data_IF_716077131748
#
_entry.id   IF_716077131748
#
_cell.length_a   1.000
_cell.length_b   1.000
_cell.length_c   1.000
_cell.angle_alpha   90.00
_cell.angle_beta   90.00
_cell.angle_gamma   90.00
#
_symmetry.space_group_name_H-M   'P 1'
#
loop_
_entity.id
_entity.type
_entity.pdbx_description
1 polymer ?
#
# COMPACT_ATOMS: atom_id res chain seq x y z
N UNK A 1 14.86 -1.82 16.63
CA UNK A 1 13.68 -1.29 16.01
C UNK A 1 13.08 -0.93 14.80
N UNK A 2 13.04 0.41 14.96
CA UNK A 2 13.03 1.39 13.70
C UNK A 2 13.74 1.06 12.02
N UNK A 3 14.75 0.95 12.14
CA UNK A 3 15.48 0.54 10.93
C UNK A 3 14.94 -0.60 10.16
N UNK A 4 14.80 -1.55 10.60
CA UNK A 4 13.83 -2.94 10.42
C UNK A 4 12.13 -2.57 10.04
N UNK A 5 11.98 -1.73 10.71
CA UNK A 5 10.59 -1.22 10.59
C UNK A 5 10.30 -0.49 8.65
N UNK A 6 11.17 0.45 9.01
CA UNK A 6 11.33 1.03 7.55
C UNK A 6 11.95 0.47 6.56
N UNK A 7 13.07 -0.66 6.62
CA UNK A 7 13.04 -1.65 5.55
C UNK A 7 12.02 -2.56 4.98
N UNK A 8 11.32 -3.28 6.15
CA UNK A 8 10.21 -4.07 5.69
C UNK A 8 8.80 -3.12 5.43
N UNK A 9 8.52 -2.06 6.02
CA UNK A 9 7.53 -0.96 4.85
C UNK A 9 7.91 -1.45 3.56
N UNK A 10 8.66 -0.83 3.01
CA UNK A 10 9.48 -0.12 2.27
C UNK A 10 9.15 -1.30 0.94
N UNK A 11 10.20 -2.61 1.54
CA UNK A 11 10.46 -3.80 0.81
C UNK A 11 9.14 -4.36 0.57
N UNK A 12 8.01 -4.52 1.63
CA UNK A 12 6.49 -5.02 1.66
C UNK A 12 5.95 -3.99 0.50
N UNK A 13 6.09 -3.15 -0.01
CA UNK A 13 5.93 -2.16 -0.88
C UNK A 13 6.10 -2.71 -2.37
N UNK A 14 7.55 -2.97 -2.41
CA UNK A 14 8.47 -3.29 -3.53
C UNK A 14 7.82 -4.54 -4.42
N UNK A 15 8.07 -5.63 -2.80
CA UNK A 15 6.95 -6.94 -3.15
C UNK A 15 6.23 -6.87 -4.13
N UNK A 16 4.60 -6.05 -3.40
CA UNK A 16 3.33 -6.11 -4.42
C UNK A 16 3.35 -5.57 -5.46
N UNK A 17 3.90 -4.45 -5.64
CA UNK A 17 4.05 -3.62 -6.94
C UNK A 17 4.68 -4.20 -7.87
N UNK A 18 5.97 -4.36 -7.85
CA UNK A 18 7.14 -4.92 -8.82
C UNK A 18 7.06 -6.67 -8.55
N UNK A 19 6.95 -7.18 -7.93
CA UNK A 19 7.49 -8.86 -8.14
C UNK A 19 6.08 -9.99 -8.24
N UNK A 20 4.75 -9.13 -7.18
CA UNK A 20 3.45 -10.15 -7.07
C UNK A 20 2.94 -8.90 -8.43
N UNK A 21 2.26 -8.16 -8.34
CA UNK A 21 1.72 -7.84 -9.55
C UNK A 21 2.12 -7.65 -10.70
N UNK A 22 1.36 -8.15 -11.42
CA UNK A 22 1.88 -8.71 -12.77
C UNK A 22 1.22 -8.05 -14.31
N UNK A 23 1.23 -8.20 -15.38
CA UNK A 23 1.24 -6.77 -16.25
C UNK A 23 -0.62 -6.54 -16.51
N UNK A 24 -1.40 -7.69 -16.27
CA UNK A 24 -2.56 -7.89 -16.19
C UNK A 24 -3.01 -6.76 -15.36
N UNK A 25 -2.74 -7.10 -13.98
CA UNK A 25 -3.37 -6.96 -12.71
C UNK A 25 -3.24 -5.22 -12.90
N UNK A 26 -2.04 -4.73 -13.17
CA UNK A 26 -1.23 -3.36 -13.48
C UNK A 26 -2.07 -2.76 -14.41
N UNK A 27 -2.60 -3.04 -15.51
CA UNK A 27 -3.37 -2.60 -17.13
C UNK A 27 -4.78 -2.45 -16.45
N UNK A 28 -5.18 -3.52 -15.76
CA UNK A 28 -6.92 -3.84 -15.10
C UNK A 28 -7.69 -3.07 -14.03
N UNK A 29 -6.18 -2.67 -13.12
CA UNK A 29 -6.72 -1.68 -12.12
C UNK A 29 -7.16 -0.33 -13.03
N UNK A 30 -6.79 0.32 -13.67
CA UNK A 30 -7.14 1.36 -14.28
C UNK A 30 -8.37 1.79 -15.03
N UNK A 31 -9.47 2.16 -14.39
CA UNK A 31 -10.67 2.11 -15.66
C UNK A 31 -11.03 2.82 -16.74
N UNK A 32 -9.73 2.98 -16.93
CA UNK A 32 -9.63 3.43 -18.80
C UNK A 32 -8.84 2.20 -19.57
N UNK A 33 -8.63 1.09 -18.93
CA UNK A 33 -8.32 -0.03 -19.37
C UNK A 33 -8.82 -0.40 -21.13
N UNK A 34 -7.95 -0.80 -21.81
CA UNK A 34 -8.52 -0.92 -23.19
C UNK A 34 -7.80 -2.81 -23.13
N UNK A 35 -7.42 -3.03 -21.92
CA UNK A 35 -7.11 -5.18 -22.09
C UNK A 35 -8.02 -5.41 -22.02
N UNK A 36 -8.02 -6.73 -22.90
CA UNK A 36 -9.40 -7.70 -23.04
C UNK A 36 -9.70 -8.63 -21.56
N UNK A 37 -9.41 -8.48 -20.47
CA UNK A 37 -9.77 -9.04 -19.75
C UNK A 37 -10.33 -8.05 -18.60
N UNK A 38 -10.36 -6.71 -18.71
CA UNK A 38 -11.38 -5.62 -18.46
C UNK A 38 -12.86 -5.70 -18.56
N UNK A 39 -12.99 -6.20 -19.53
CA UNK A 39 -14.38 -6.61 -19.85
C UNK A 39 -14.70 -7.31 -19.18
N UNK A 40 -14.24 -8.12 -18.51
CA UNK A 40 -14.71 -9.50 -17.51
C UNK A 40 -15.21 -8.84 -16.24
N UNK A 41 -13.80 -8.35 -15.41
CA UNK A 41 -13.88 -7.95 -14.26
C UNK A 41 -13.40 -6.24 -14.09
N UNK A 42 -14.88 -5.50 -13.28
CA UNK A 42 -14.23 -4.25 -13.59
C UNK A 42 -13.26 -3.33 -12.54
N UNK A 43 -12.67 -2.51 -13.26
CA UNK A 43 -11.30 -2.03 -12.63
C UNK A 43 -11.12 -1.99 -10.76
N UNK A 44 -12.41 -1.82 -10.47
CA UNK A 44 -12.58 -1.22 -8.91
C UNK A 44 -12.15 -2.86 -8.02
N UNK A 45 -12.47 -3.83 -8.68
CA UNK A 45 -12.01 -5.10 -7.95
C UNK A 45 -10.83 -5.18 -8.21
N UNK A 46 -10.11 -5.49 -9.02
CA UNK A 46 -8.25 -4.83 -9.24
C UNK A 46 -7.88 -4.37 -8.50
N UNK A 47 -8.46 -2.62 -8.70
CA UNK A 47 -7.53 -1.99 -7.43
C UNK A 47 -7.88 -2.25 -6.26
N UNK A 48 -9.00 -2.56 -5.85
CA UNK A 48 -9.49 -2.72 -4.70
C UNK A 48 -8.55 -3.72 -3.99
N UNK A 49 -8.36 -4.87 -4.82
CA UNK A 49 -7.62 -6.30 -4.16
C UNK A 49 -6.07 -5.68 -4.27
N UNK A 50 -5.65 -4.83 -5.59
CA UNK A 50 -4.37 -4.52 -5.21
C UNK A 50 -3.78 -3.47 -3.58
N UNK A 51 -4.57 -2.57 -3.77
CA UNK A 51 -4.37 -1.60 -2.52
C UNK A 51 -4.75 -2.16 -1.06
N UNK A 52 -5.31 -3.63 -1.39
CA UNK A 52 -5.56 -3.98 0.31
C UNK A 52 -4.93 -4.76 0.31
N UNK A 53 -3.89 -5.38 -0.69
CA UNK A 53 -3.04 -6.38 -0.48
C UNK A 53 -1.55 -5.34 0.38
N UNK A 54 -1.35 -4.45 -0.07
CA UNK A 54 -0.46 -3.28 0.40
C UNK A 54 -1.15 -2.66 1.65
N UNK A 55 -2.11 -2.70 1.81
CA UNK A 55 -2.52 -2.08 3.63
C UNK A 55 -2.38 -3.72 4.26
N UNK A 56 -2.89 -4.80 3.63
CA UNK A 56 -2.30 -5.82 4.32
C UNK A 56 -0.91 -6.58 4.72
N UNK A 57 0.12 -5.89 3.79
CA UNK A 57 1.51 -5.70 3.85
C UNK A 57 2.10 -4.77 4.96
N UNK A 58 1.30 -3.85 5.09
CA UNK A 58 1.97 -2.67 6.35
C UNK A 58 1.66 -3.53 7.37
N UNK A 59 0.01 -4.18 7.85
CA UNK A 59 -0.56 -4.51 9.03
C UNK A 59 0.34 -6.00 9.81
N UNK A 60 0.73 -6.76 8.33
CA UNK A 60 1.54 -7.54 8.30
C UNK A 60 2.62 -7.51 9.68
N UNK A 61 3.25 -6.37 9.06
CA UNK A 61 4.62 -6.04 9.07
C UNK A 61 4.29 -5.22 10.55
N UNK A 62 3.49 -4.69 10.66
CA UNK A 62 3.16 -3.67 12.12
C UNK A 62 2.94 -4.94 13.43
N UNK A 63 1.96 -6.26 12.37
CA UNK A 63 1.63 -7.41 13.21
C UNK A 63 2.60 -8.09 14.33
N UNK A 64 3.64 -8.10 12.89
CA UNK A 64 4.84 -8.88 13.25
C UNK A 64 5.86 -8.21 14.73
N UNK A 65 5.73 -6.80 14.49
CA UNK A 65 6.79 -6.14 15.21
C UNK A 65 5.57 -5.86 16.71
N UNK A 66 5.28 -6.57 17.12
CA UNK A 66 3.98 -6.58 18.17
C UNK A 66 3.15 -5.48 18.61
N UNK A 67 2.74 -4.59 17.72
CA UNK A 67 1.59 -3.82 17.97
C UNK A 67 0.46 -4.50 17.94
N UNK A 68 -0.11 -3.69 18.79
CA UNK A 68 -2.09 -4.17 19.05
C UNK A 68 -2.84 -4.72 17.44
N UNK A 69 -3.63 -5.33 17.75
CA UNK A 69 -4.70 -5.36 16.64
C UNK A 69 -5.62 -4.08 16.19
N UNK A 70 -6.12 -3.24 17.29
CA UNK A 70 -6.19 -1.68 16.87
C UNK A 70 -5.48 -1.24 16.13
N UNK A 71 -4.46 -1.11 16.05
CA UNK A 71 -3.36 -0.27 15.29
C UNK A 71 -3.32 -0.73 14.21
N UNK A 72 -2.62 -2.28 14.01
CA UNK A 72 -2.67 -3.26 13.20
C UNK A 72 -3.79 -2.98 11.78
N UNK A 73 -5.31 -3.07 12.32
CA UNK A 73 -5.96 -2.59 11.91
C UNK A 73 -6.19 -1.41 10.70
N UNK A 74 -5.38 -0.48 11.72
CA UNK A 74 -6.00 1.12 11.57
C UNK A 74 -5.37 1.62 10.81
N UNK A 75 -3.78 1.19 11.02
CA UNK A 75 -2.76 1.42 9.61
C UNK A 75 -2.90 0.36 8.15
N UNK A 76 -3.33 -0.65 8.57
CA UNK A 76 -4.13 -1.81 7.58
C UNK A 76 -5.10 -0.57 6.55
N UNK A 77 -5.92 -0.33 7.27
CA UNK A 77 -6.92 0.23 6.51
C UNK A 77 -6.14 1.60 5.94
N UNK A 78 -6.10 2.08 6.53
CA UNK A 78 -5.65 3.86 6.06
C UNK A 78 -4.53 3.68 4.59
N UNK A 79 -3.64 2.60 5.01
CA UNK A 79 -2.61 2.46 3.60
C UNK A 79 -3.50 1.80 2.52
N UNK A 80 -4.21 1.15 2.65
CA UNK A 80 -5.42 0.35 1.63
C UNK A 80 -5.93 1.87 0.78
N UNK A 81 -6.70 2.91 1.91
CA UNK A 81 -7.43 4.23 1.52
C UNK A 81 -6.17 4.65 0.46
N UNK A 82 -5.53 5.60 1.08
CA UNK A 82 -4.29 5.88 0.33
C UNK A 82 -3.63 5.51 -1.09
N UNK A 83 -3.46 4.14 -0.81
CA UNK A 83 -2.87 3.38 -1.73
C UNK A 83 -3.43 3.25 -2.39
N UNK A 84 -5.34 2.67 -2.73
CA UNK A 84 -6.36 3.60 -3.80
C UNK A 84 -6.30 4.05 -4.33
N UNK A 85 -6.46 5.70 -3.38
CA UNK A 85 -6.54 6.53 -4.51
C UNK A 85 -5.30 7.50 -4.96
N UNK A 86 -4.31 7.00 -4.59
CA UNK A 86 -2.68 7.30 -5.01
C UNK A 86 -2.94 6.67 -6.54
N UNK A 87 -3.62 5.08 -6.33
CA UNK A 87 -3.05 4.79 -7.95
C UNK A 87 -4.13 4.88 -9.00
N UNK A 88 -5.69 5.36 -7.99
CA UNK A 88 -6.52 5.46 -8.83
C UNK A 88 -5.95 7.26 -9.73
N UNK A 89 -5.28 8.20 -9.06
CA UNK A 89 -4.73 9.31 -9.50
C UNK A 89 -3.96 9.06 -10.69
N UNK A 90 -2.88 7.78 -10.20
CA UNK A 90 -1.98 7.65 -11.03
C UNK A 90 -2.42 7.25 -12.90
N UNK A 91 -3.79 6.12 -12.49
CA UNK A 91 -4.26 5.91 -13.76
C UNK A 91 -5.26 6.80 -14.80
N UNK A 92 -5.70 7.41 -13.69
CA UNK A 92 -6.39 8.39 -14.23
C UNK A 92 -5.63 9.76 -15.02
N UNK A 93 -4.36 9.44 -14.94
CA UNK A 93 -3.13 10.70 -15.59
C UNK A 93 -2.98 11.84 -14.84
N UNK A 94 -3.32 11.61 -13.63
CA UNK A 94 -2.93 13.23 -12.53
C UNK A 94 -1.67 13.71 -12.74
N UNK A 95 -0.85 12.50 -12.65
CA UNK A 95 0.57 12.34 -12.30
C UNK A 95 1.22 11.71 -12.81
N UNK A 96 2.76 11.59 -12.64
CA UNK A 96 3.90 10.54 -13.32
C UNK A 96 3.72 9.55 -12.50
N UNK A 97 4.16 8.47 -12.80
CA UNK A 97 5.03 7.37 -12.07
C UNK A 97 5.82 7.58 -10.98
N UNK A 98 7.07 8.68 -11.15
CA UNK A 98 7.42 9.13 -9.69
C UNK A 98 6.84 9.80 -8.96
N UNK A 99 5.91 10.74 -9.07
CA UNK A 99 5.10 11.25 -7.90
C UNK A 99 4.29 9.84 -7.31
N UNK A 100 3.82 9.22 -8.03
CA UNK A 100 2.58 7.93 -7.38
C UNK A 100 3.90 7.27 -6.58
N UNK A 101 5.46 6.86 -7.01
CA UNK A 101 6.49 5.94 -6.21
C UNK A 101 6.82 7.28 -4.65
N UNK A 102 6.74 8.10 -4.93
CA UNK A 102 7.32 9.03 -4.03
C UNK A 102 6.17 9.52 -2.72
N UNK A 103 4.80 9.60 -3.23
CA UNK A 103 3.81 9.51 -2.62
C UNK A 103 3.75 7.81 -1.80
N UNK A 104 3.72 6.67 -2.07
CA UNK A 104 4.19 5.42 -1.65
C UNK A 104 5.10 5.45 -0.60
N UNK A 105 6.62 5.84 -0.91
CA UNK A 105 7.43 6.23 0.28
C UNK A 105 7.37 6.88 0.85
N UNK A 106 6.52 8.02 0.43
CA UNK A 106 6.23 9.29 1.89
C UNK A 106 5.32 8.60 3.12
N UNK A 107 4.23 7.55 2.11
CA UNK A 107 3.40 7.05 3.10
C UNK A 107 4.04 5.96 3.95
N UNK A 108 4.96 5.13 3.68
CA UNK A 108 6.02 4.31 4.87
C UNK A 108 6.55 4.94 5.74
N UNK A 109 6.96 6.32 5.10
CA UNK A 109 7.91 7.33 6.37
C UNK A 109 6.88 7.98 7.20
N UNK A 110 5.73 7.95 6.65
CA UNK A 110 4.69 8.88 7.69
C UNK A 110 4.09 7.42 8.63
N UNK A 111 4.10 6.30 8.68
CA UNK A 111 4.12 5.11 9.58
C UNK A 111 5.29 4.75 10.21
N UNK A 112 6.08 4.68 9.65
CA UNK A 112 7.67 4.81 10.58
C UNK A 112 7.90 5.73 11.78
N UNK A 113 7.34 7.17 10.75
CA UNK A 113 7.45 8.38 11.97
C UNK A 113 6.64 8.29 13.07
N UNK A 114 5.24 7.84 12.75
CA UNK A 114 4.51 7.71 13.86
C UNK A 114 4.80 6.45 14.94
N UNK A 115 5.41 5.61 14.79
CA UNK A 115 6.41 4.59 15.91
C UNK A 115 7.72 5.50 16.38
N UNK A 116 8.53 6.25 15.45
CA UNK A 116 9.54 6.83 16.02
C UNK A 116 9.32 7.92 16.71
N UNK A 117 8.12 8.70 16.75
CA UNK A 117 7.67 9.95 17.58
C UNK A 117 7.12 9.10 18.56
N UNK A 118 7.02 7.89 19.02
CA UNK A 118 5.83 7.37 19.90
C UNK A 118 4.47 8.11 20.13
N UNK A 119 3.94 7.99 19.27
CA UNK A 119 2.54 8.32 18.43
C UNK A 119 2.03 6.84 18.75
N UNK A 120 2.47 5.81 17.82
CA UNK A 120 2.12 4.23 18.35
C UNK A 120 3.21 3.72 18.90
N UNK A 121 2.64 2.65 20.03
CA UNK A 121 3.89 2.08 20.65
C UNK A 121 3.37 0.51 20.08
N UNK A 122 4.20 -0.43 20.26
CA UNK A 122 4.26 -2.15 20.81
C UNK A 122 3.61 -2.14 22.08
N UNK A 123 2.74 -3.07 21.72
CA UNK A 123 2.31 -3.97 23.21
C UNK A 123 3.47 -4.44 23.84
N UNK A 124 3.67 -3.61 25.74
CA UNK A 124 4.86 -3.57 26.65
C UNK A 124 5.48 -3.25 26.17
N UNK A 125 5.77 -2.35 25.06
CA UNK A 125 7.00 -1.01 25.14
C UNK A 125 7.14 0.34 25.79
#
# INVERSE_FOLDING_TARGET
MLFALLFFLIASHALMDYSLQNDTMASCKCRQSTHQVAVYVPWYYWLTSHAMLHGVGVGVVFRWMGFDWNVVAAVAVAETAIHWVTDYGKCAKWYSLHADQAIHITCKLVWWALVAAEVVKPVGA
#
